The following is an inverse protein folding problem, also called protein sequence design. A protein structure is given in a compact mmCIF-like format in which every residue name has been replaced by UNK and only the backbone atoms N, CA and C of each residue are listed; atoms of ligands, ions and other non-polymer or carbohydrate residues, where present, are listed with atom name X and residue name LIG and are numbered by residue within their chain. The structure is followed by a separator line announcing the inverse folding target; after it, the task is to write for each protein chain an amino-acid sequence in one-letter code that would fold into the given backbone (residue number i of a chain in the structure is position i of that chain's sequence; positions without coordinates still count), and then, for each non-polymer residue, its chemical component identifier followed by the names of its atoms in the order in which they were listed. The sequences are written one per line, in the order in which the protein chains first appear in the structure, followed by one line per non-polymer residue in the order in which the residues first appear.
data_IF_265693401772
#
_entry.id   IF_265693401772
#
_cell.length_a   1.000
_cell.length_b   1.000
_cell.length_c   1.000
_cell.angle_alpha   90.00
_cell.angle_beta   90.00
_cell.angle_gamma   90.00
#
_symmetry.space_group_name_H-M   'P 1'
#
loop_
_entity.id
_entity.type
_entity.pdbx_description
1 polymer ?
#
# COMPACT_ATOMS: atom_id res chain seq x y z
N UNK A 1 15.55 13.74 8.43
CA UNK A 1 15.55 13.20 9.86
C UNK A 1 15.22 11.55 9.38
N UNK A 2 16.23 11.05 9.18
CA UNK A 2 16.25 9.39 9.11
C UNK A 2 15.81 8.74 10.46
N UNK A 3 15.34 8.10 10.71
CA UNK A 3 15.00 7.54 12.19
C UNK A 3 15.41 6.24 11.75
N UNK A 4 17.29 6.35 12.10
CA UNK A 4 17.80 5.17 12.61
C UNK A 4 17.09 4.38 14.08
N UNK A 5 16.24 3.56 13.40
CA UNK A 5 15.73 2.31 14.68
C UNK A 5 16.57 1.60 14.85
N UNK A 6 17.49 1.42 15.75
CA UNK A 6 18.31 0.23 16.43
C UNK A 6 17.45 -1.30 15.78
N UNK A 7 18.44 -2.64 15.93
CA UNK A 7 18.19 -3.85 15.62
C UNK A 7 16.67 -4.04 16.31
N UNK A 8 15.91 -3.07 17.19
CA UNK A 8 14.72 -3.23 17.62
C UNK A 8 14.06 -3.37 16.10
N UNK A 9 12.40 -4.42 16.11
CA UNK A 9 11.91 -4.28 15.17
C UNK A 9 10.54 -3.30 15.82
N UNK A 10 10.61 -2.34 14.44
CA UNK A 10 9.21 -1.85 15.00
C UNK A 10 7.57 -2.60 15.53
N UNK A 11 7.51 -2.18 16.80
CA UNK A 11 5.97 -2.66 17.54
C UNK A 11 4.58 -2.06 16.61
N UNK A 12 4.52 -2.89 15.88
CA UNK A 12 3.48 -2.08 14.51
C UNK A 12 2.25 -2.25 15.58
N UNK A 13 1.92 -3.10 16.28
CA UNK A 13 0.72 -3.66 16.82
C UNK A 13 0.43 -2.64 18.21
N UNK A 14 1.30 -2.72 18.75
CA UNK A 14 1.22 -0.91 19.65
C UNK A 14 0.89 0.23 19.06
N UNK A 15 0.83 0.62 17.31
CA UNK A 15 0.63 1.66 16.07
C UNK A 15 -0.53 1.02 15.78
N UNK A 16 -1.90 0.35 16.41
CA UNK A 16 -2.85 0.09 15.77
C UNK A 16 -4.23 1.00 15.50
N UNK A 17 -3.89 2.16 16.44
CA UNK A 17 -4.57 3.71 15.93
C UNK A 17 -3.97 4.83 14.47
N UNK A 18 -2.83 3.81 14.33
CA UNK A 18 -2.06 5.13 13.17
C UNK A 18 -3.08 5.12 11.88
N UNK A 19 -3.67 6.11 11.80
CA UNK A 19 -4.55 6.18 10.45
C UNK A 19 -3.92 6.54 9.14
N UNK A 20 -2.26 7.09 9.35
CA UNK A 20 -1.47 7.93 8.39
C UNK A 20 0.26 7.39 8.85
N UNK A 21 0.38 6.66 7.67
CA UNK A 21 1.55 6.44 7.33
C UNK A 21 2.37 6.56 6.31
N UNK A 22 3.71 7.43 6.33
CA UNK A 22 3.91 8.24 5.22
C UNK A 22 5.32 7.81 4.62
N UNK A 23 6.20 6.93 5.52
CA UNK A 23 7.67 7.09 5.92
C UNK A 23 7.61 5.70 5.70
N UNK A 24 6.95 4.67 4.90
CA UNK A 24 7.11 3.47 5.31
C UNK A 24 8.33 3.20 4.14
N UNK A 25 9.06 2.57 4.37
CA UNK A 25 10.21 1.49 3.05
C UNK A 25 10.30 0.82 3.02
N UNK A 26 10.06 -0.40 2.15
CA UNK A 26 9.85 -1.56 1.76
C UNK A 26 11.07 -2.63 1.71
N UNK A 27 12.56 -1.20 1.80
CA UNK A 27 14.02 -1.82 1.40
C UNK A 27 14.37 -2.61 2.96
N UNK A 28 13.38 -1.53 4.20
CA UNK A 28 13.93 -1.76 5.54
C UNK A 28 12.94 -2.23 6.11
N UNK A 29 11.79 -2.49 5.56
CA UNK A 29 10.76 -3.30 6.62
C UNK A 29 9.66 -4.15 5.70
N UNK A 30 9.16 -5.10 6.48
CA UNK A 30 8.49 -5.76 5.73
C UNK A 30 6.75 -5.31 5.63
N UNK A 31 6.33 -5.55 4.68
CA UNK A 31 4.85 -5.01 4.12
C UNK A 31 3.89 -5.61 5.15
N UNK A 32 4.67 -6.98 5.31
CA UNK A 32 3.32 -7.62 5.89
C UNK A 32 3.03 -7.10 7.27
N UNK A 33 3.92 -6.67 8.15
CA UNK A 33 3.98 -6.52 9.15
C UNK A 33 2.76 -5.25 9.48
N UNK A 34 2.95 -4.32 8.13
CA UNK A 34 1.52 -3.57 8.01
C UNK A 34 0.20 -3.90 8.48
N UNK A 35 -0.35 -5.25 8.43
CA UNK A 35 -0.99 -6.02 8.73
C UNK A 35 -2.09 -5.74 10.15
N UNK A 36 -0.80 -4.92 11.21
CA UNK A 36 -1.37 -4.50 12.10
C UNK A 36 -1.99 -3.64 12.44
N UNK A 37 -1.75 -2.63 11.77
CA UNK A 37 -2.65 -1.06 11.56
C UNK A 37 -3.51 -1.47 10.97
N UNK A 38 -4.69 -1.25 12.19
CA UNK A 38 -6.21 -2.11 11.46
C UNK A 38 -6.67 -0.52 11.24
N UNK A 39 -7.01 0.25 11.41
CA UNK A 39 -6.79 1.76 11.17
C UNK A 39 -6.23 2.69 10.20
N UNK A 40 -5.48 2.19 9.33
CA UNK A 40 -4.67 2.79 8.66
C UNK A 40 -5.67 3.43 7.51
N UNK A 41 -5.37 4.28 6.57
CA UNK A 41 -6.56 4.86 5.90
C UNK A 41 -5.79 5.43 4.85
N UNK A 42 -4.06 6.29 5.21
CA UNK A 42 -3.32 6.73 4.08
C UNK A 42 -2.30 6.12 4.57
N UNK A 43 -1.43 5.86 3.48
CA UNK A 43 -0.06 4.97 2.86
C UNK A 43 0.65 5.14 2.38
N UNK A 44 1.73 5.78 2.52
CA UNK A 44 3.03 6.25 1.06
C UNK A 44 4.03 5.15 1.58
N UNK A 45 4.36 4.14 0.50
CA UNK A 45 5.07 3.63 0.51
C UNK A 45 6.40 4.01 -0.47
N UNK A 46 7.78 3.87 0.17
CA UNK A 46 9.02 4.13 -0.27
C UNK A 46 9.72 2.83 -1.06
N UNK A 47 10.49 2.41 -2.11
CA UNK A 47 11.21 1.49 -3.20
C UNK A 47 10.26 0.04 -2.01
N UNK A 48 9.18 0.02 -2.59
CA UNK A 48 8.38 -1.39 -2.74
C UNK A 48 9.00 -2.75 -3.43
N UNK A 49 9.43 -3.80 -3.24
CA UNK A 49 10.53 -4.67 -4.36
C UNK A 49 9.41 -4.71 -5.08
N UNK A 50 7.92 -5.25 -4.66
CA UNK A 50 7.53 -5.97 -6.11
C UNK A 50 5.55 -5.29 -5.42
N UNK A 51 4.81 -5.13 -6.26
CA UNK A 51 2.96 -4.90 -5.93
C UNK A 51 2.38 -6.31 -5.52
N UNK A 52 3.10 -7.14 -5.29
CA UNK A 52 2.81 -8.79 -5.21
C UNK A 52 3.26 -8.77 -3.35
N UNK A 53 3.83 -7.66 -2.63
CA UNK A 53 4.26 -7.87 -1.00
C UNK A 53 3.31 -7.22 -0.49
N UNK A 54 2.04 -5.96 -1.32
CA UNK A 54 0.81 -5.50 -0.83
C UNK A 54 -0.26 -6.26 -0.94
N UNK A 55 -0.21 -7.46 -2.20
CA UNK A 55 -1.65 -8.75 -1.75
C UNK A 55 -2.47 -9.25 0.01
N UNK A 56 -0.93 -9.16 0.63
CA UNK A 56 -1.40 -9.28 2.05
C UNK A 56 -2.29 -8.53 2.95
N UNK A 57 -1.85 -7.04 2.52
CA UNK A 57 -2.46 -6.26 2.91
C UNK A 57 -3.72 -5.37 1.86
N UNK A 58 -4.14 -5.43 0.73
CA UNK A 58 -4.90 -5.31 0.24
C UNK A 58 -5.90 -6.99 -0.41
N UNK A 59 -5.71 -7.64 0.66
CA UNK A 59 -7.05 -8.57 0.51
C UNK A 59 -8.25 -8.88 1.60
N UNK A 60 -9.11 -9.56 1.32
CA UNK A 60 -10.67 -8.70 1.54
C UNK A 60 -10.55 -8.57 3.40
N UNK A 61 -10.21 -9.76 3.86
CA UNK A 61 -9.58 -10.17 5.11
C UNK A 61 -8.87 -9.28 6.01
N UNK A 62 -8.02 -8.69 5.15
CA UNK A 62 -7.29 -7.25 5.90
C UNK A 62 -8.13 -6.30 5.94
N UNK A 63 -7.96 -5.75 7.71
CA UNK A 63 -8.38 -4.65 7.65
C UNK A 63 -8.48 -3.08 6.77
N UNK A 64 -7.08 -3.06 6.61
CA UNK A 64 -6.41 -1.96 5.68
C UNK A 64 -7.11 -1.96 4.18
N UNK A 65 -7.26 -2.85 3.53
CA UNK A 65 -8.11 -2.87 2.34
C UNK A 65 -9.97 -2.10 2.92
N UNK A 66 -10.52 -2.13 3.68
CA UNK A 66 -11.54 -1.55 4.15
C UNK A 66 -11.67 -0.27 4.06
N UNK A 67 -10.03 -0.05 5.07
CA UNK A 67 -9.88 1.24 5.18
C UNK A 67 -8.87 2.46 4.42
N UNK A 68 -8.74 1.79 3.34
CA UNK A 68 -7.26 2.60 2.47
C UNK A 68 -7.92 3.74 1.98
N UNK A 69 -8.11 4.95 2.08
CA UNK A 69 -8.19 6.16 1.13
C UNK A 69 -7.13 6.22 0.55
N UNK A 70 -5.97 6.77 0.57
CA UNK A 70 -4.50 6.95 -0.37
C UNK A 70 -3.63 6.00 -0.35
N UNK A 71 -3.68 5.59 -1.21
CA UNK A 71 -2.35 4.77 -1.27
C UNK A 71 -1.20 5.53 -2.46
N UNK A 72 -0.01 5.49 -1.79
CA UNK A 72 1.11 6.41 -2.67
C UNK A 72 2.09 5.15 -2.74
N UNK A 73 3.07 4.82 -3.82
CA UNK A 73 3.95 3.75 -4.08
C UNK A 73 4.55 4.59 -5.05
N UNK A 74 5.67 4.91 -4.32
CA UNK A 74 6.99 5.94 -4.54
C UNK A 74 7.51 5.35 -6.15
N UNK A 75 8.06 4.17 -5.66
CA UNK A 75 8.80 3.13 -6.50
C UNK A 75 9.07 2.49 -6.07
N UNK A 76 8.13 1.12 -7.16
CA UNK A 76 7.90 -0.77 -7.00
C UNK A 76 9.23 -1.12 -8.05
N UNK A 77 10.11 -1.42 -7.61
CA UNK A 77 11.18 -2.53 -8.45
C UNK A 77 11.02 -3.72 -9.52
N UNK A 78 9.84 -4.33 -9.28
CA UNK A 78 9.58 -5.07 -10.30
C UNK A 78 8.11 -4.22 -11.00
N UNK A 79 8.63 -4.61 -12.31
CA UNK A 79 7.41 -4.27 -12.90
C UNK A 79 6.36 -4.63 -12.99
N UNK A 80 5.29 -3.68 -12.43
CA UNK A 80 3.88 -4.31 -12.56
C UNK A 80 2.89 -4.64 -13.76
N UNK A 81 1.96 -6.01 -13.58
CA UNK A 81 1.32 -6.35 -14.51
C UNK A 81 -0.41 -5.95 -13.99
N UNK A 82 -0.77 -5.88 -15.38
CA UNK A 82 -2.44 -5.38 -15.15
C UNK A 82 -3.09 -6.32 -13.96
N UNK A 83 -2.62 -7.96 -13.50
CA UNK A 83 -3.17 -9.05 -13.04
C UNK A 83 -3.16 -8.05 -11.21
N UNK A 84 -1.92 -7.81 -10.85
CA UNK A 84 -1.38 -7.27 -9.62
C UNK A 84 -2.45 -5.76 -9.26
N UNK A 85 -2.72 -4.80 -9.96
CA UNK A 85 -3.08 -3.87 -9.99
C UNK A 85 -4.75 -3.95 -9.83
N UNK A 86 -5.04 -5.40 -10.57
CA UNK A 86 -6.71 -5.62 -10.55
C UNK A 86 -7.34 -6.07 -8.95
N UNK A 87 -6.26 -5.94 -7.68
CA UNK A 87 -6.60 -5.85 -6.47
C UNK A 87 -6.94 -5.10 -5.64
N UNK A 88 -6.35 -3.90 -6.62
CA UNK A 88 -7.06 -2.50 -5.86
C UNK A 88 -8.35 -2.45 -5.95
N UNK A 89 -9.52 -3.21 -6.95
CA UNK A 89 -10.24 -3.12 -6.79
C UNK A 89 -11.30 -3.49 -5.89
N UNK A 90 -10.79 -3.72 -4.82
CA UNK A 90 -11.59 -4.64 -3.21
C UNK A 90 -11.55 -3.01 -2.38
N UNK A 91 -10.58 -2.03 -3.06
CA UNK A 91 -10.66 -1.19 -1.77
C UNK A 91 -11.55 0.10 -1.97
N UNK A 92 -12.87 -0.15 -1.32
CA UNK A 92 -14.17 0.63 -1.95
C UNK A 92 -14.05 1.95 -1.35
N UNK A 93 -13.14 2.45 -0.65
CA UNK A 93 -13.28 3.81 -0.27
C UNK A 93 -11.28 4.20 -0.74
N UNK A 94 -10.89 3.65 -1.85
CA UNK A 94 -9.48 4.53 -2.18
C UNK A 94 -10.08 5.10 -3.64
N UNK A 95 -9.94 6.55 -3.09
CA UNK A 95 -10.24 7.42 -3.93
C UNK A 95 -8.86 8.40 -4.14
N UNK A 96 -7.54 7.98 -3.90
CA UNK A 96 -6.47 8.05 -4.44
C UNK A 96 -4.63 7.40 -4.60
N UNK A 97 -4.86 7.67 -5.69
CA UNK A 97 -3.75 6.48 -6.03
C UNK A 97 -2.46 7.15 -6.88
N UNK A 98 -1.00 6.71 -6.56
CA UNK A 98 -0.45 6.78 -7.22
C UNK A 98 0.77 5.81 -7.43
N UNK A 99 1.21 5.45 -8.49
CA UNK A 99 2.24 4.08 -8.78
C UNK A 99 2.84 4.70 -9.61
N UNK A 100 4.47 4.84 -8.93
CA UNK A 100 5.66 4.89 -9.09
C UNK A 100 6.41 3.60 -9.48
N UNK A 101 6.84 2.93 -11.31
CA UNK A 101 7.44 2.39 -11.34
C UNK A 101 6.67 1.84 -12.58
N UNK A 102 7.61 0.85 -12.92
CA UNK A 102 6.93 0.07 -14.48
C UNK A 102 5.81 -0.21 -14.87
N UNK A 103 4.90 -0.17 -15.32
CA UNK A 103 3.38 -0.71 -15.44
C UNK A 103 3.26 -1.66 -16.83
N UNK A 104 3.33 -2.90 -16.91
CA UNK A 104 3.57 -3.59 -18.46
C UNK A 104 2.22 -3.23 -19.47
N UNK A 105 1.09 -3.09 -18.56
CA UNK A 105 -0.73 -2.73 -18.93
C UNK A 105 -1.30 -2.11 -17.45
N UNK A 106 -2.11 -1.47 -18.24
CA UNK A 106 -2.66 -0.56 -16.79
C UNK A 106 -4.37 -1.42 -17.25
N UNK A 107 -4.82 -1.28 -15.98
CA UNK A 107 -6.35 -2.50 -15.53
C UNK A 107 -7.15 -1.56 -16.54
N UNK A 108 -7.73 -2.36 -16.95
CA UNK A 108 -9.87 -1.71 -17.44
C UNK A 108 -9.93 -0.61 -16.26
N UNK A 109 -11.17 0.18 -16.63
CA UNK A 109 -11.67 0.67 -15.28
C UNK A 109 -12.79 -0.16 -14.41
N UNK A 110 -13.20 -1.11 -14.88
CA UNK A 110 -13.73 -1.88 -14.03
C UNK A 110 -13.01 -2.91 -13.37
N UNK A 111 -11.20 -2.66 -13.11
CA UNK A 111 -10.35 -3.01 -12.35
C UNK A 111 -9.77 -2.03 -11.59
N UNK A 112 -10.33 -0.70 -11.48
CA UNK A 112 -9.87 -0.26 -10.90
C UNK A 112 -10.63 0.59 -9.03
N UNK A 113 -10.29 0.70 -7.98
CA UNK A 113 -11.19 1.44 -7.42
C UNK A 113 -12.35 2.36 -7.99
N UNK A 114 -13.61 1.31 -7.00
CA UNK A 114 -14.73 2.27 -7.25
C UNK A 114 -14.83 3.67 -7.37
N UNK A 115 -13.89 4.07 -6.53
CA UNK A 115 -14.12 5.80 -5.59
C UNK A 115 -13.01 6.27 -6.37
N UNK A 116 -12.17 5.72 -7.03
CA UNK A 116 -11.21 6.81 -7.90
C UNK A 116 -11.40 7.55 -8.30
N UNK A 117 -10.90 8.85 -7.00
CA UNK A 117 -11.00 10.19 -7.82
C UNK A 117 -9.81 11.04 -8.50
N UNK A 118 -8.54 10.24 -7.71
CA UNK A 118 -7.34 11.28 -8.37
C UNK A 118 -6.39 9.86 -8.35
N UNK A 119 -6.07 9.62 -9.67
CA UNK A 119 -4.66 8.71 -10.00
C UNK A 119 -3.76 10.19 -10.63
N UNK A 120 -2.50 9.61 -10.11
CA UNK A 120 -1.38 10.96 -9.69
C UNK A 120 -0.01 10.28 -10.49
#
# INVERSE_FOLDING_TARGET
MYLKVDDSKVQWDKLSNLETLKNFDGEHWEVQDLAQLTKLRKLKIRNAKSFEELVIILKPSCPISNNLESLYLDKVRATMEETDLRQLSICQHLYKLFLGGEISKLPGHHHLPPNLTKLT
#
